data_IF_626580665453
#
_entry.id   IF_626580665453
#
_cell.length_a   1.000
_cell.length_b   1.000
_cell.length_c   1.000
_cell.angle_alpha   90.00
_cell.angle_beta   90.00
_cell.angle_gamma   90.00
#
_symmetry.space_group_name_H-M   'P 1'
#
loop_
_entity.id
_entity.type
_entity.pdbx_description
1 polymer ?
#
# COMPACT_ATOMS: atom_id res chain seq x y z
N UNK A 1 15.49 -5.55 21.97
CA UNK A 1 15.36 -4.30 22.03
C UNK A 1 14.86 -3.79 20.92
N UNK A 2 15.18 -4.23 20.12
CA UNK A 2 14.64 -3.47 18.67
C UNK A 2 13.58 -3.18 18.53
N UNK A 3 12.39 -4.11 19.32
CA UNK A 3 11.05 -4.47 18.95
C UNK A 3 10.68 -3.05 18.81
N UNK A 4 10.83 -2.28 19.54
CA UNK A 4 10.30 -0.57 20.26
C UNK A 4 10.03 0.02 18.51
N UNK A 5 11.66 -0.34 17.94
CA UNK A 5 11.06 0.74 16.62
C UNK A 5 10.05 0.28 15.78
N UNK A 6 9.69 -1.09 15.85
CA UNK A 6 8.68 -1.24 14.88
C UNK A 6 7.75 -0.47 14.82
N UNK A 7 7.23 -0.22 16.12
CA UNK A 7 5.73 0.57 16.37
C UNK A 7 5.65 1.99 15.87
N UNK A 8 7.03 2.59 15.78
CA UNK A 8 6.74 3.82 15.34
C UNK A 8 6.44 3.68 13.61
N UNK A 9 6.93 2.97 13.11
CA UNK A 9 6.59 2.93 11.73
C UNK A 9 6.02 1.45 11.19
N UNK A 10 4.53 1.93 11.46
CA UNK A 10 3.66 1.32 11.69
C UNK A 10 3.46 0.70 10.33
N UNK A 11 4.10 0.46 9.48
CA UNK A 11 3.38 0.38 7.58
C UNK A 11 3.44 -1.22 7.39
N UNK A 12 2.24 -1.10 7.00
CA UNK A 12 1.99 -2.65 6.51
C UNK A 12 2.04 -3.16 4.78
N UNK A 13 2.48 -3.91 4.92
CA UNK A 13 2.64 -4.56 3.28
C UNK A 13 1.35 -5.42 2.58
N UNK A 14 1.00 -4.97 1.91
CA UNK A 14 -0.33 -5.67 1.12
C UNK A 14 -0.69 -5.37 -0.26
N UNK A 15 -1.40 -6.63 -0.35
CA UNK A 15 -1.33 -6.66 -1.96
C UNK A 15 -2.85 -6.82 -2.06
N UNK A 16 -3.62 -5.50 -3.31
CA UNK A 16 -4.57 -5.17 -3.55
C UNK A 16 -4.57 -5.38 -5.61
N UNK A 17 -5.75 -5.51 -5.64
CA UNK A 17 -5.82 -5.93 -6.99
C UNK A 17 -6.31 -4.59 -7.59
N UNK A 18 -5.62 -4.14 -9.09
CA UNK A 18 -5.73 -2.92 -9.85
C UNK A 18 -6.93 -2.65 -10.33
N UNK A 19 -7.13 -1.43 -10.07
CA UNK A 19 -8.75 -1.43 -10.54
C UNK A 19 -8.50 -1.25 -12.26
N UNK A 20 -7.56 -1.46 -12.76
CA UNK A 20 -7.74 -1.19 -14.60
C UNK A 20 -7.71 -2.78 -14.80
N UNK A 21 -6.57 -3.67 -14.33
CA UNK A 21 -7.09 -5.12 -14.92
C UNK A 21 -6.63 -6.08 -14.01
N UNK A 22 -6.56 -5.46 -12.78
CA UNK A 22 -7.25 -6.61 -11.80
C UNK A 22 -5.73 -7.63 -11.33
N UNK A 23 -4.60 -7.16 -11.91
CA UNK A 23 -3.24 -8.09 -11.08
C UNK A 23 -3.41 -7.25 -9.49
N UNK A 24 -2.60 -8.40 -8.99
CA UNK A 24 -2.34 -7.50 -7.74
C UNK A 24 -1.12 -6.46 -7.65
N UNK A 25 -1.23 -5.62 -6.69
CA UNK A 25 -0.37 -4.64 -6.58
C UNK A 25 -0.30 -4.33 -5.27
N UNK A 26 1.51 -4.68 -4.97
CA UNK A 26 1.81 -4.39 -3.73
C UNK A 26 1.55 -2.44 -3.43
N UNK A 27 1.12 -2.52 -2.00
CA UNK A 27 1.44 -1.03 -1.48
C UNK A 27 1.52 -1.27 -0.03
N UNK A 28 2.03 -0.07 0.12
CA UNK A 28 2.17 0.07 1.85
C UNK A 28 1.18 0.72 2.11
N UNK A 29 0.61 0.51 3.40
CA UNK A 29 -0.65 0.70 4.17
C UNK A 29 -0.07 1.51 5.46
N UNK A 30 -0.81 2.53 5.96
CA UNK A 30 -0.39 3.18 6.87
C UNK A 30 -1.47 3.93 7.43
N UNK A 31 -1.84 3.85 8.94
CA UNK A 31 -3.59 4.36 9.26
C UNK A 31 -4.60 4.10 8.24
N UNK A 32 -4.65 2.71 7.61
CA UNK A 32 -5.83 2.33 6.45
C UNK A 32 -5.50 2.96 5.29
N UNK A 33 -4.01 3.81 4.95
CA UNK A 33 -4.64 4.08 3.77
C UNK A 33 -3.04 4.11 3.62
N UNK A 34 -2.78 4.53 2.17
CA UNK A 34 -1.85 4.20 1.33
C UNK A 34 -0.69 5.28 1.76
N UNK A 35 0.64 4.79 2.36
CA UNK A 35 1.27 5.45 2.98
C UNK A 35 2.37 6.27 1.83
N UNK A 36 2.34 5.64 0.50
CA UNK A 36 2.84 6.38 -0.50
C UNK A 36 2.30 5.53 -1.74
N UNK A 37 2.72 6.36 -3.18
CA UNK A 37 2.15 6.00 -4.46
C UNK A 37 2.16 4.68 -4.93
N UNK A 38 1.34 3.57 -5.22
CA UNK A 38 1.78 2.80 -5.78
C UNK A 38 1.36 2.71 -7.21
N UNK A 39 2.60 1.92 -7.79
CA UNK A 39 1.94 1.77 -9.33
C UNK A 39 2.25 0.61 -10.39
N UNK A 40 1.17 -0.44 -11.12
CA UNK A 40 0.91 -1.26 -11.43
C UNK A 40 1.41 -1.59 -12.39
N UNK A 41 2.47 -2.39 -11.95
CA UNK A 41 3.36 -3.31 -12.89
C UNK A 41 2.84 -3.73 -14.37
N UNK A 42 1.66 -4.55 -14.22
CA UNK A 42 1.23 -4.55 -15.43
C UNK A 42 0.86 -3.51 -16.86
N UNK A 43 -0.13 -3.03 -15.49
CA UNK A 43 -0.44 -1.53 -16.61
C UNK A 43 -0.41 -0.42 -16.86
N UNK A 44 0.31 -0.15 -15.36
CA UNK A 44 1.17 1.52 -15.20
C UNK A 44 0.58 2.41 -14.78
N UNK A 45 -0.84 1.40 -13.91
CA UNK A 45 -2.13 2.84 -13.04
C UNK A 45 -1.38 2.80 -12.14
N UNK A 46 -1.70 4.21 -11.62
CA UNK A 46 -0.70 4.74 -10.49
C UNK A 46 -1.99 4.77 -9.34
N UNK A 47 -1.79 4.72 -7.90
CA UNK A 47 -2.88 4.77 -7.09
C UNK A 47 -1.91 5.61 -5.72
N UNK A 48 -2.53 6.74 -5.92
CA UNK A 48 -1.79 7.78 -5.52
C UNK A 48 -2.04 7.75 -3.42
N UNK A 49 -0.97 7.82 -3.27
CA UNK A 49 -1.05 7.82 -1.39
C UNK A 49 -2.06 8.86 -1.19
N UNK A 50 -2.10 7.80 -0.02
CA UNK A 50 -3.25 8.85 1.18
C UNK A 50 -4.90 7.91 0.37
N UNK A 51 -4.67 7.24 -0.29
CA UNK A 51 -6.05 6.36 -0.90
C UNK A 51 -6.18 5.18 0.36
N UNK A 52 -8.07 5.39 0.23
CA UNK A 52 -7.90 4.66 1.72
C UNK A 52 -8.57 3.63 1.53
N UNK A 53 -7.57 2.09 1.52
CA UNK A 53 -7.87 0.91 1.23
C UNK A 53 -8.10 -0.11 2.51
N UNK A 54 -7.45 0.37 3.66
CA UNK A 54 -7.82 -0.68 4.60
C UNK A 54 -9.19 -0.93 5.29
N UNK A 55 -10.10 -0.04 4.40
CA UNK A 55 -11.47 -0.41 4.72
C UNK A 55 -11.83 -1.20 6.35
#
# INVERSE_FOLDING_TARGET
MDGCQEARNAITITEVPCPQCGVGVEVFIRDGSLAADAVCGACGHVIPAGTNIGG
#
